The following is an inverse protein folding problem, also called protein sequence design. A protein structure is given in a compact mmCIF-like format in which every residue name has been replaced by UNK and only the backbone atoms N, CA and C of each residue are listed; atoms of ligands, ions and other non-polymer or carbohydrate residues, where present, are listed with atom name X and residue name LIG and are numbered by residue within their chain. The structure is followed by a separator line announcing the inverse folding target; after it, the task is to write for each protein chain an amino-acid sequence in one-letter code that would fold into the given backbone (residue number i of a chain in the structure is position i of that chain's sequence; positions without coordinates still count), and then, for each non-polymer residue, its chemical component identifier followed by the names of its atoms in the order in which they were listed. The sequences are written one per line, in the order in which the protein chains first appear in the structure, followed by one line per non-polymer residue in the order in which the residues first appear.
data_IF_567161844658
#
_entry.id   IF_567161844658
#
_cell.length_a   1.000
_cell.length_b   1.000
_cell.length_c   1.000
_cell.angle_alpha   90.00
_cell.angle_beta   90.00
_cell.angle_gamma   90.00
#
_symmetry.space_group_name_H-M   'P 1'
#
loop_
_entity.id
_entity.type
_entity.pdbx_description
1 polymer ?
#
# COMPACT_ATOMS: atom_id res chain seq x y z
N UNK A 1 12.36 19.13 19.33
CA UNK A 1 12.41 17.95 18.96
C UNK A 1 11.24 18.02 17.83
N UNK A 2 12.37 17.38 16.96
CA UNK A 2 11.92 17.39 15.32
C UNK A 2 12.38 16.41 14.74
N UNK A 3 12.25 14.95 15.50
CA UNK A 3 13.38 13.77 15.10
C UNK A 3 12.48 12.34 15.46
N UNK A 4 11.44 13.05 15.33
CA UNK A 4 10.02 11.92 16.60
C UNK A 4 9.37 11.32 14.57
N UNK A 5 9.34 12.10 13.84
CA UNK A 5 8.10 11.85 12.56
C UNK A 5 9.68 10.96 11.59
N UNK A 6 10.70 11.20 11.97
CA UNK A 6 11.36 10.39 10.64
C UNK A 6 11.68 8.47 10.89
N UNK A 7 11.27 8.10 12.48
CA UNK A 7 11.65 6.56 12.87
C UNK A 7 10.73 5.90 11.99
N UNK A 8 8.93 6.02 12.56
CA UNK A 8 8.28 5.73 12.36
C UNK A 8 7.19 5.25 10.51
N UNK A 9 7.72 6.35 9.63
CA UNK A 9 7.29 6.32 8.35
C UNK A 9 8.26 5.22 7.29
N UNK A 10 9.51 5.11 7.65
CA UNK A 10 10.84 4.15 6.96
C UNK A 10 10.27 2.72 7.18
N UNK A 11 9.49 1.87 7.77
CA UNK A 11 9.37 0.44 7.43
C UNK A 11 8.64 0.13 5.81
N UNK A 12 7.63 1.16 5.28
CA UNK A 12 7.81 0.45 4.17
C UNK A 12 8.53 1.10 3.17
N UNK A 13 8.75 2.35 3.35
CA UNK A 13 9.91 2.21 2.13
C UNK A 13 11.40 1.89 2.29
N UNK A 14 11.51 1.03 3.06
CA UNK A 14 12.76 0.55 3.62
C UNK A 14 12.61 -1.07 2.98
N UNK A 15 11.16 -1.83 3.35
CA UNK A 15 11.23 -3.07 2.74
C UNK A 15 10.73 -2.39 1.24
N UNK A 16 10.14 -2.27 0.60
CA UNK A 16 9.41 -1.54 -0.73
C UNK A 16 11.13 -1.62 -1.52
N UNK A 17 12.27 -0.77 -0.89
CA UNK A 17 13.24 -0.59 -1.35
C UNK A 17 14.07 -2.01 -1.61
N UNK A 18 13.92 -3.22 -0.66
CA UNK A 18 14.80 -4.31 -0.85
C UNK A 18 13.75 -5.14 -1.64
N UNK A 19 12.75 -5.25 -1.76
CA UNK A 19 11.93 -6.23 -2.87
C UNK A 19 12.23 -5.77 -4.29
N UNK A 20 12.43 -4.52 -4.40
CA UNK A 20 12.56 -3.59 -5.86
C UNK A 20 13.73 -4.09 -6.38
N UNK A 21 14.86 -4.61 -5.64
CA UNK A 21 16.18 -4.60 -5.82
C UNK A 21 16.34 -6.37 -6.12
N UNK A 22 15.86 -6.81 -6.02
CA UNK A 22 15.08 -8.28 -6.38
C UNK A 22 14.15 -8.73 -7.38
N UNK A 23 13.23 -8.17 -7.63
CA UNK A 23 11.72 -8.25 -8.52
C UNK A 23 12.14 -7.28 -9.63
N UNK A 24 12.81 -6.05 -9.68
CA UNK A 24 12.30 -5.42 -10.09
C UNK A 24 13.51 -4.51 -10.26
N UNK A 25 14.45 -4.76 -10.90
CA UNK A 25 15.79 -3.90 -10.31
C UNK A 25 15.74 -2.70 -11.39
N UNK A 26 15.95 -1.73 -11.17
CA UNK A 26 15.58 -0.28 -12.01
C UNK A 26 14.12 0.65 -11.62
N UNK A 27 13.46 0.21 -10.70
CA UNK A 27 12.53 0.92 -10.34
C UNK A 27 12.67 1.32 -8.87
N UNK A 28 12.37 2.74 -8.98
CA UNK A 28 12.46 3.70 -7.38
C UNK A 28 11.22 3.22 -6.54
N UNK A 29 11.30 3.03 -5.19
CA UNK A 29 10.40 2.80 -4.28
C UNK A 29 9.07 4.25 -4.65
N UNK A 30 9.90 5.40 -4.52
CA UNK A 30 8.87 6.10 -4.91
C UNK A 30 7.91 6.76 -6.06
N UNK A 31 8.40 6.07 -7.45
CA UNK A 31 7.70 5.70 -8.52
C UNK A 31 6.59 4.90 -8.44
N UNK A 32 7.02 3.64 -7.73
CA UNK A 32 6.18 2.75 -7.60
C UNK A 32 5.19 3.02 -6.75
N UNK A 33 5.40 3.79 -4.96
CA UNK A 33 4.64 4.37 -4.19
C UNK A 33 3.54 5.65 -5.18
N UNK A 34 3.83 6.49 -6.00
CA UNK A 34 3.44 7.63 -6.79
C UNK A 34 2.17 6.58 -7.75
N UNK A 35 2.96 5.53 -8.48
CA UNK A 35 1.77 4.84 -9.08
C UNK A 35 0.62 4.31 -8.41
N UNK A 36 1.17 3.70 -7.30
CA UNK A 36 -0.20 2.88 -6.88
C UNK A 36 -1.05 4.14 -5.51
N UNK A 37 -0.52 5.43 -5.49
CA UNK A 37 -1.63 6.66 -4.68
C UNK A 37 -2.28 6.36 -5.21
N UNK A 38 -2.99 5.91 -6.48
CA UNK A 38 -4.22 6.44 -7.24
C UNK A 38 -4.99 5.11 -6.81
N UNK A 39 -4.64 4.36 -6.01
CA UNK A 39 -5.23 3.22 -5.60
C UNK A 39 -5.81 3.01 -4.34
N UNK A 40 -7.27 3.26 -3.87
CA UNK A 40 -7.79 3.42 -2.62
C UNK A 40 -7.96 2.05 -2.26
N UNK A 41 -6.75 1.77 -1.14
CA UNK A 41 -7.12 1.13 -0.09
C UNK A 41 -7.61 0.93 1.35
N UNK A 42 -9.57 0.68 1.25
CA UNK A 42 -10.27 1.30 2.40
C UNK A 42 -10.91 -0.08 2.60
N UNK A 43 -10.92 -0.64 3.66
CA UNK A 43 -11.59 -1.43 4.82
C UNK A 43 -13.07 -1.14 4.97
N UNK A 44 -14.05 -1.67 4.66
CA UNK A 44 -15.44 -1.21 4.56
C UNK A 44 -15.81 -2.16 5.68
N UNK A 45 -16.17 -1.32 7.33
CA UNK A 45 -16.57 -1.99 8.53
C UNK A 45 -18.28 -1.89 7.88
N UNK A 46 -19.24 -3.21 8.10
CA UNK A 46 -20.76 -2.58 8.31
C UNK A 46 -20.92 -3.36 9.46
N UNK A 47 -21.80 -2.44 9.87
CA UNK A 47 -22.39 -3.18 11.36
C UNK A 47 -23.75 -4.21 11.15
N UNK A 48 -23.97 -4.86 11.43
CA UNK A 48 -25.40 -5.51 11.12
C UNK A 48 -26.60 -5.31 12.57
N UNK A 49 -27.87 -5.57 12.41
CA UNK A 49 -28.23 -5.16 14.16
C UNK A 49 -28.32 -6.33 14.80
N UNK A 50 -27.37 -7.54 14.56
CA UNK A 50 -27.41 -8.04 15.80
C UNK A 50 -25.79 -8.39 16.35
N UNK A 51 -25.20 -6.95 16.41
CA UNK A 51 -23.64 -6.58 17.25
C UNK A 51 -22.48 -6.84 16.46
N UNK A 52 -22.98 -7.67 15.26
CA UNK A 52 -22.07 -8.06 14.12
C UNK A 52 -21.07 -7.05 13.02
N UNK A 53 -19.93 -6.81 12.60
CA UNK A 53 -19.51 -6.50 11.94
C UNK A 53 -18.96 -7.38 10.79
N UNK A 54 -19.57 -6.97 9.22
CA UNK A 54 -19.41 -7.49 7.94
C UNK A 54 -18.13 -6.70 7.92
N UNK A 55 -17.02 -7.47 7.73
CA UNK A 55 -15.60 -7.14 7.12
C UNK A 55 -15.99 -7.29 5.59
N UNK A 56 -15.85 -6.30 4.63
CA UNK A 56 -15.45 -6.81 3.18
C UNK A 56 -14.16 -6.09 3.20
N UNK A 57 -13.43 -7.50 2.87
CA UNK A 57 -11.84 -6.99 2.22
C UNK A 57 -12.16 -6.79 0.69
N UNK A 58 -12.04 -5.36 0.43
CA UNK A 58 -12.31 -4.84 -1.21
C UNK A 58 -10.51 -6.28 -1.75
N UNK A 59 -11.16 -6.02 -2.89
CA UNK A 59 -10.15 -7.14 -3.75
C UNK A 59 -9.55 -6.00 -4.81
N UNK A 60 -8.56 -5.28 -4.59
CA UNK A 60 -8.49 -4.45 -6.09
C UNK A 60 -7.33 -5.12 -7.17
N UNK A 61 -8.44 -5.74 -7.85
CA UNK A 61 -7.29 -6.07 -9.00
C UNK A 61 -6.60 -4.93 -9.94
N UNK A 62 -5.22 -4.25 -9.93
CA UNK A 62 -5.01 -3.41 -10.64
C UNK A 62 -4.96 -3.52 -12.16
N UNK A 63 -5.30 -1.73 -12.66
CA UNK A 63 -5.45 -1.84 -14.13
C UNK A 63 -4.31 -2.33 -14.90
N UNK A 64 -4.13 -2.62 -16.13
CA UNK A 64 -3.53 -3.08 -16.61
C UNK A 64 -1.97 -2.28 -16.46
N UNK A 65 -2.21 -1.00 -16.51
CA UNK A 65 -1.18 0.48 -16.47
C UNK A 65 -0.25 0.59 -15.45
N UNK A 66 -1.04 -0.54 -13.72
CA UNK A 66 -0.33 -0.83 -12.79
C UNK A 66 0.18 -1.61 -12.62
N UNK A 67 0.41 -2.44 -13.67
CA UNK A 67 1.49 -3.60 -13.91
C UNK A 67 3.15 -2.74 -14.47
N UNK A 68 4.04 -3.29 -13.58
CA UNK A 68 5.43 -3.15 -13.60
C UNK A 68 5.91 -4.64 -15.03
N UNK A 69 5.97 -3.59 -15.84
CA UNK A 69 6.53 -4.88 -17.05
C UNK A 69 7.68 -6.17 -16.47
#
# INVERSE_FOLDING_TARGET
GEAQGLIWDLPLHVTLRRWLRELAPGLSPRSVLDKFHSVQMIDVHLPTTDDREVILSRYTQPERDLKFA
#
